data_IF_397268063556
#
_entry.id   IF_397268063556
#
_cell.length_a   1.000
_cell.length_b   1.000
_cell.length_c   1.000
_cell.angle_alpha   90.00
_cell.angle_beta   90.00
_cell.angle_gamma   90.00
#
_symmetry.space_group_name_H-M   'P 1'
#
loop_
_entity.id
_entity.type
_entity.pdbx_description
1 polymer ?
#
# COMPACT_ATOMS: atom_id res chain seq x y z
N UNK A 1 2.46 20.54 12.76
CA UNK A 1 3.62 19.70 11.94
C UNK A 1 3.02 19.32 10.64
N UNK A 2 3.33 19.87 9.71
CA UNK A 2 3.16 18.98 8.35
C UNK A 2 4.28 18.00 8.15
N UNK A 3 3.55 17.03 8.27
CA UNK A 3 4.78 15.51 7.58
C UNK A 3 4.67 15.66 6.24
N UNK A 4 5.74 16.14 5.77
CA UNK A 4 6.08 16.29 4.26
C UNK A 4 6.62 14.88 3.87
N UNK A 5 5.64 13.89 2.73
CA UNK A 5 5.96 12.78 2.41
C UNK A 5 7.02 12.94 1.05
N UNK A 6 8.20 12.76 0.83
CA UNK A 6 8.22 13.06 -0.90
C UNK A 6 8.49 11.23 -1.52
N UNK A 7 7.27 11.11 -2.15
CA UNK A 7 6.89 10.23 -2.92
C UNK A 7 7.89 10.10 -4.21
N UNK A 8 8.78 9.36 -4.39
CA UNK A 8 9.59 8.58 -5.53
C UNK A 8 8.40 7.99 -6.46
N UNK A 9 8.80 8.25 -7.81
CA UNK A 9 7.84 8.30 -8.87
C UNK A 9 7.29 6.53 -9.06
N UNK A 10 7.78 5.66 -8.48
CA UNK A 10 7.61 4.32 -8.40
C UNK A 10 5.66 4.26 -7.59
N UNK A 11 5.22 4.96 -6.28
CA UNK A 11 4.52 5.20 -6.06
C UNK A 11 3.53 5.77 -6.81
N UNK A 12 3.64 6.49 -7.81
CA UNK A 12 2.57 6.62 -8.68
C UNK A 12 1.85 5.37 -9.38
N UNK A 13 2.86 4.49 -9.59
CA UNK A 13 1.79 3.05 -10.26
C UNK A 13 0.95 2.79 -9.17
N UNK A 14 1.48 2.86 -7.82
CA UNK A 14 0.41 2.31 -6.94
C UNK A 14 -1.13 3.02 -6.84
N UNK A 15 -1.24 4.26 -6.80
CA UNK A 15 -2.07 5.39 -7.30
C UNK A 15 -2.68 5.06 -8.22
N UNK A 16 -1.88 4.93 -9.63
CA UNK A 16 -2.92 5.11 -10.58
C UNK A 16 -3.44 3.75 -11.50
N UNK A 17 -2.65 2.95 -10.82
CA UNK A 17 -3.50 1.62 -10.62
C UNK A 17 -5.04 1.76 -10.48
N UNK A 18 -5.27 2.19 -9.03
CA UNK A 18 -6.37 2.39 -9.07
C UNK A 18 -7.00 3.21 -10.15
N UNK A 19 -8.53 2.55 -11.04
CA UNK A 19 -9.22 2.92 -12.24
C UNK A 19 -10.45 2.77 -11.91
N UNK A 20 -11.40 3.33 -12.71
CA UNK A 20 -12.84 3.37 -12.74
C UNK A 20 -13.46 2.06 -12.24
N UNK A 21 -12.24 0.97 -12.71
CA UNK A 21 -13.13 -0.33 -12.39
C UNK A 21 -12.43 -1.48 -11.58
N UNK A 22 -11.50 -0.68 -10.74
CA UNK A 22 -10.52 -1.43 -9.60
C UNK A 22 -10.73 -0.15 -8.80
N UNK A 23 -11.26 0.40 -7.88
CA UNK A 23 -11.90 1.71 -6.97
C UNK A 23 -11.08 1.95 -6.00
N UNK A 24 -10.76 1.03 -5.40
CA UNK A 24 -9.23 1.11 -4.12
C UNK A 24 -8.21 -0.55 -4.49
N UNK A 25 -6.64 0.47 -3.91
CA UNK A 25 -5.87 -0.62 -4.07
C UNK A 25 -5.35 -0.77 -2.62
N UNK A 26 -5.36 -2.32 -1.96
CA UNK A 26 -4.49 -2.35 -0.95
C UNK A 26 -2.88 -2.94 -1.23
N UNK A 27 -1.90 -2.25 -0.32
CA UNK A 27 -0.73 -2.40 -0.79
C UNK A 27 -0.09 -2.80 1.02
N UNK A 28 1.55 -3.16 0.90
CA UNK A 28 2.14 -3.04 2.00
C UNK A 28 3.25 -2.01 2.13
N UNK A 29 3.32 -1.47 2.75
CA UNK A 29 4.50 -0.46 3.06
C UNK A 29 5.62 -1.16 3.05
N UNK A 30 6.61 -1.06 2.61
CA UNK A 30 8.08 -1.40 2.35
C UNK A 30 9.21 -0.53 2.72
N UNK A 31 10.16 -0.41 3.68
CA UNK A 31 11.20 0.00 4.10
C UNK A 31 11.90 -0.14 4.99
N UNK A 32 12.51 1.00 5.08
CA UNK A 32 13.39 1.10 6.81
C UNK A 32 13.04 2.13 7.74
N UNK A 33 12.82 1.62 8.97
CA UNK A 33 12.70 2.08 10.13
C UNK A 33 13.84 2.72 10.76
N UNK A 34 14.49 4.05 10.65
CA UNK A 34 15.46 4.38 11.04
C UNK A 34 14.88 5.13 12.86
N UNK A 35 15.74 5.74 13.41
CA UNK A 35 15.69 6.42 14.74
C UNK A 35 14.68 7.33 14.65
N UNK A 36 14.59 8.29 14.37
CA UNK A 36 13.81 9.17 13.76
C UNK A 36 12.74 9.47 13.24
N UNK A 37 13.01 8.50 11.48
CA UNK A 37 12.10 8.68 10.71
C UNK A 37 12.19 7.54 10.12
N UNK A 38 11.10 7.03 9.45
CA UNK A 38 10.62 5.64 8.69
C UNK A 38 11.09 6.23 6.94
N UNK A 39 11.57 5.75 6.75
CA UNK A 39 12.23 6.04 4.68
C UNK A 39 11.36 4.93 3.78
N UNK A 40 10.03 5.30 3.93
CA UNK A 40 9.58 4.19 3.20
C UNK A 40 9.95 4.19 1.26
N UNK A 41 10.12 3.16 1.14
CA UNK A 41 11.01 2.99 -0.33
C UNK A 41 10.08 2.47 -1.27
N UNK A 42 9.04 1.68 -1.03
CA UNK A 42 8.48 0.96 -1.78
C UNK A 42 6.30 0.54 -1.66
N UNK A 43 5.68 0.57 -2.21
CA UNK A 43 4.33 -0.12 -1.77
C UNK A 43 4.70 -0.90 -2.57
N UNK A 44 4.11 -2.43 -2.27
CA UNK A 44 4.04 -3.68 -2.62
C UNK A 44 2.27 -3.53 -2.93
N UNK A 45 1.80 -3.58 -4.31
CA UNK A 45 0.42 -3.69 -4.42
C UNK A 45 0.01 -5.30 -4.20
N UNK A 46 -1.23 -5.39 -3.36
CA UNK A 46 -2.11 -7.32 -3.00
C UNK A 46 -2.26 -7.48 -4.23
N UNK A 47 -1.94 -8.89 -4.68
CA UNK A 47 -2.43 -9.44 -6.27
C UNK A 47 -3.78 -9.87 -6.22
N UNK A 48 -4.59 -9.27 -5.11
CA UNK A 48 -6.06 -9.97 -4.98
C UNK A 48 -6.79 -9.19 -5.59
N UNK A 49 -7.99 -9.00 -6.88
CA UNK A 49 -9.05 -7.91 -6.32
C UNK A 49 -10.11 -7.72 -5.43
N UNK A 50 -10.34 -6.56 -5.30
CA UNK A 50 -11.21 -6.12 -4.11
C UNK A 50 -12.51 -6.12 -4.54
N UNK A 51 -13.50 -6.37 -4.09
CA UNK A 51 -15.07 -6.38 -4.51
C UNK A 51 -15.61 -4.86 -4.03
N UNK A 52 -15.94 -3.45 -5.07
CA UNK A 52 -16.24 -2.19 -4.53
C UNK A 52 -17.23 -2.44 -3.54
N UNK A 53 -17.83 -3.05 -3.07
CA UNK A 53 -18.53 -3.21 -2.07
C UNK A 53 -18.40 -3.52 -0.53
N UNK A 54 -17.02 -4.22 -0.94
CA UNK A 54 -16.95 -4.26 0.85
C UNK A 54 -15.28 -4.33 1.23
N UNK A 55 -14.44 -3.19 1.21
CA UNK A 55 -13.08 -2.93 1.66
C UNK A 55 -13.55 -3.03 3.30
N UNK A 56 -14.68 -3.56 3.66
CA UNK A 56 -14.52 -3.77 5.52
C UNK A 56 -14.78 -5.47 5.33
N UNK A 57 -14.36 -6.70 4.08
CA UNK A 57 -13.87 -7.87 4.47
C UNK A 57 -12.81 -8.37 3.58
N UNK A 58 -11.67 -7.12 4.08
CA UNK A 58 -10.44 -8.14 3.55
C UNK A 58 -10.42 -9.15 4.04
N UNK A 59 -9.69 -10.41 3.81
CA UNK A 59 -9.18 -11.41 4.93
C UNK A 59 -7.89 -11.13 5.42
N UNK A 60 -7.29 -11.09 6.57
CA UNK A 60 -6.46 -10.86 7.34
C UNK A 60 -5.64 -11.63 7.29
N UNK A 61 -5.42 -13.12 6.88
CA UNK A 61 -4.80 -13.91 6.47
C UNK A 61 -4.04 -14.07 5.20
N UNK A 62 -4.89 -13.20 4.15
CA UNK A 62 -4.38 -13.36 3.29
C UNK A 62 -3.26 -11.85 3.09
N UNK A 63 -3.80 -10.75 3.83
CA UNK A 63 -2.28 -9.43 4.09
C UNK A 63 -1.50 -10.30 4.89
N UNK A 64 -1.75 -11.39 6.04
CA UNK A 64 -0.43 -11.43 6.64
C UNK A 64 0.22 -12.09 5.83
N UNK A 65 -0.17 -13.07 5.42
CA UNK A 65 0.72 -14.08 4.36
C UNK A 65 1.57 -13.69 3.21
N UNK A 66 1.34 -12.22 2.23
CA UNK A 66 1.46 -11.85 1.78
C UNK A 66 2.81 -10.77 2.46
N UNK A 67 2.33 -10.39 3.67
CA UNK A 67 3.47 -9.48 4.48
C UNK A 67 4.80 -10.77 4.96
N UNK A 68 4.61 -11.66 5.30
CA UNK A 68 5.07 -13.04 5.56
C UNK A 68 6.01 -13.46 4.53
N UNK A 69 5.64 -13.27 3.29
CA UNK A 69 6.19 -13.82 2.17
C UNK A 69 7.29 -12.42 1.48
N UNK A 70 6.83 -11.20 1.50
CA UNK A 70 7.30 -10.23 1.02
C UNK A 70 8.94 -10.06 2.30
N UNK A 71 8.36 -10.17 3.45
CA UNK A 71 9.39 -9.53 4.71
C UNK A 71 10.29 -10.78 4.54
N UNK A 72 10.46 -12.36 4.13
CA UNK A 72 11.20 -13.29 3.14
C UNK A 72 12.18 -12.98 2.40
N UNK A 73 11.43 -11.64 1.35
CA UNK A 73 12.32 -11.66 0.55
C UNK A 73 13.14 -10.87 0.56
N UNK A 74 12.92 -9.87 1.77
CA UNK A 74 13.08 -8.52 1.77
C UNK A 74 14.90 -8.74 1.85
N UNK A 75 16.08 -7.63 1.10
CA UNK A 75 17.28 -7.54 2.12
C UNK A 75 17.41 -7.26 3.19
N UNK A 76 18.04 -7.75 3.90
CA UNK A 76 19.16 -7.03 5.19
C UNK A 76 18.62 -5.58 5.44
N UNK A 77 17.67 -5.04 6.58
CA UNK A 77 17.70 -4.00 6.73
C UNK A 77 16.15 -3.68 6.36
N UNK A 78 15.76 -3.90 5.43
CA UNK A 78 14.26 -3.24 5.08
C UNK A 78 13.30 -4.44 5.84
N UNK A 79 12.17 -3.59 6.25
CA UNK A 79 10.74 -4.45 6.83
C UNK A 79 9.28 -4.11 5.88
N UNK A 80 8.38 -4.65 6.10
CA UNK A 80 6.99 -4.48 5.98
C UNK A 80 6.64 -3.30 7.52
N UNK A 81 7.06 -2.31 6.72
CA UNK A 81 6.19 -1.00 7.96
C UNK A 81 5.03 -0.78 8.11
N UNK A 82 3.77 -0.86 7.20
CA UNK A 82 2.75 -1.13 7.35
C UNK A 82 1.40 -1.33 5.97
N UNK A 83 0.43 -1.24 6.55
CA UNK A 83 -0.66 -1.43 4.86
C UNK A 83 -0.81 -0.06 4.28
N UNK A 84 -1.18 0.16 4.00
CA UNK A 84 -1.53 0.96 2.70
C UNK A 84 -3.05 0.86 1.95
N UNK A 85 -4.01 1.67 2.18
CA UNK A 85 -5.39 1.55 1.53
C UNK A 85 -5.55 2.99 0.32
N UNK A 86 -5.97 2.52 -0.73
CA UNK A 86 -6.35 3.55 -1.78
C UNK A 86 -7.74 3.75 -2.08
N UNK A 87 -8.57 4.40 -2.15
CA UNK A 87 -9.90 4.38 -2.39
C UNK A 87 -10.07 5.77 -3.04
N UNK A 88 -10.43 5.16 -4.41
CA UNK A 88 -11.03 6.25 -5.03
C UNK A 88 -12.24 6.68 -5.12
N UNK A 89 -12.43 7.43 -4.10
CA UNK A 89 -13.97 7.74 -4.28
C UNK A 89 -14.05 8.97 -5.60
N UNK A 90 -14.94 9.04 -6.50
CA UNK A 90 -14.94 9.67 -7.52
C UNK A 90 -15.88 11.04 -7.27
N UNK A 91 -14.49 11.41 -8.27
CA UNK A 91 -14.32 13.01 -7.96
C UNK A 91 -16.32 13.34 -8.99
N UNK A 92 -17.16 13.81 -7.90
CA UNK A 92 -18.48 14.07 -8.35
C UNK A 92 -18.15 15.65 -8.88
N UNK A 93 -17.68 16.18 -9.58
CA UNK A 93 -17.78 17.31 -10.42
C UNK A 93 -19.62 17.88 -10.21
N UNK A 94 -19.97 18.54 -8.69
CA UNK A 94 -21.15 19.14 -8.91
C UNK A 94 -20.19 20.81 -9.16
#
# INVERSE_FOLDING_TARGET
MVRSIVANYNLQTFFTSTSKDDPGAIGLIIGQSGTDKDYVLYLAKLPFKYDKSSFGDIDENLILDHAKQITRMLPGGMNVLGIAVAHLEGMRFQ
#
